data_IF_129626911933
#
_entry.id   IF_129626911933
#
_cell.length_a   1.000
_cell.length_b   1.000
_cell.length_c   1.000
_cell.angle_alpha   90.00
_cell.angle_beta   90.00
_cell.angle_gamma   90.00
#
_symmetry.space_group_name_H-M   'P 1'
#
loop_
_entity.id
_entity.type
_entity.pdbx_description
1 polymer ?
#
# COMPACT_ATOMS: atom_id res chain seq x y z
N UNK A 1 -17.21 23.15 -12.10
CA UNK A 1 -17.03 22.44 -12.77
C UNK A 1 -16.75 21.16 -12.46
N UNK A 2 -17.07 19.76 -13.04
CA UNK A 2 -17.65 18.79 -12.90
C UNK A 2 -15.53 18.42 -13.35
N UNK A 3 -15.14 17.38 -12.16
CA UNK A 3 -13.65 17.14 -12.92
C UNK A 3 -13.74 15.66 -14.07
N UNK A 4 -13.15 15.45 -15.06
CA UNK A 4 -12.87 14.24 -15.82
C UNK A 4 -12.13 12.96 -15.04
N UNK A 5 -12.54 11.88 -15.95
CA UNK A 5 -11.80 11.06 -15.76
C UNK A 5 -9.78 11.41 -16.48
N UNK A 6 -9.95 11.98 -17.45
CA UNK A 6 -9.24 12.66 -17.81
C UNK A 6 -8.24 13.55 -16.76
N UNK A 7 -8.41 13.97 -16.02
CA UNK A 7 -8.02 15.19 -15.29
C UNK A 7 -7.60 14.29 -14.06
N UNK A 8 -7.99 13.20 -13.65
CA UNK A 8 -7.70 12.31 -12.93
C UNK A 8 -6.14 11.87 -13.37
N UNK A 9 -6.34 11.18 -14.38
CA UNK A 9 -5.15 10.86 -14.93
C UNK A 9 -3.74 11.45 -15.31
N UNK A 10 -4.36 12.86 -15.57
CA UNK A 10 -3.17 13.71 -15.29
C UNK A 10 -2.75 14.47 -14.04
N UNK A 11 -3.69 14.49 -13.07
CA UNK A 11 -3.05 14.13 -11.56
C UNK A 11 -2.38 13.10 -11.06
N UNK A 12 -2.48 11.81 -11.53
CA UNK A 12 -2.20 10.98 -11.00
C UNK A 12 -0.67 10.89 -11.43
N UNK A 13 -0.44 11.00 -12.73
CA UNK A 13 1.08 11.11 -13.62
C UNK A 13 1.94 12.61 -12.98
N UNK A 14 1.13 13.62 -12.55
CA UNK A 14 1.74 14.28 -12.16
C UNK A 14 2.56 13.80 -10.57
N UNK A 15 1.57 13.33 -10.08
CA UNK A 15 1.94 12.86 -8.65
C UNK A 15 2.96 11.67 -8.72
N UNK A 16 3.09 10.71 -9.62
CA UNK A 16 3.77 10.00 -9.88
C UNK A 16 5.61 10.30 -10.25
N UNK A 17 5.53 11.75 -11.60
CA UNK A 17 6.45 12.01 -11.83
C UNK A 17 7.19 12.53 -10.40
N UNK A 18 6.54 13.35 -9.95
CA UNK A 18 6.72 14.22 -8.26
C UNK A 18 7.46 13.20 -7.41
N UNK A 19 6.45 12.33 -6.92
CA UNK A 19 6.88 11.48 -5.93
C UNK A 19 7.67 10.14 -5.94
N UNK A 20 7.87 9.54 -7.16
CA UNK A 20 8.36 8.29 -7.29
C UNK A 20 9.84 8.60 -7.42
N UNK A 21 10.55 7.68 -6.70
CA UNK A 21 11.85 7.11 -6.63
C UNK A 21 12.24 5.79 -7.07
N UNK A 22 13.31 5.57 -7.06
CA UNK A 22 13.76 4.07 -7.77
C UNK A 22 14.47 3.49 -6.66
N UNK A 23 14.88 3.64 -5.39
CA UNK A 23 14.67 3.21 -4.17
C UNK A 23 13.60 3.21 -2.73
N UNK A 24 13.85 2.81 -2.07
CA UNK A 24 12.90 2.64 -0.68
C UNK A 24 10.93 2.17 -1.16
N UNK A 25 10.41 2.20 -0.06
CA UNK A 25 9.37 1.51 0.28
C UNK A 25 8.26 2.46 0.94
N UNK A 26 7.03 2.63 0.48
CA UNK A 26 5.86 2.79 1.56
C UNK A 26 5.58 2.06 2.13
N UNK A 27 5.39 2.16 3.32
CA UNK A 27 4.54 1.79 4.40
C UNK A 27 3.46 2.18 5.44
N UNK A 28 3.01 1.21 5.97
CA UNK A 28 1.78 2.08 6.88
C UNK A 28 1.85 0.80 8.00
N UNK A 29 1.61 1.35 8.93
CA UNK A 29 1.69 0.29 10.29
C UNK A 29 0.15 -0.18 10.46
N UNK A 30 -0.27 -1.14 10.38
CA UNK A 30 -1.37 -2.06 10.48
C UNK A 30 -1.84 -2.01 12.01
N UNK A 31 -2.87 -1.55 12.57
CA UNK A 31 -3.33 -1.88 13.83
C UNK A 31 -3.32 -3.37 14.72
N UNK A 32 -2.88 -3.18 15.54
CA UNK A 32 -2.81 -4.22 16.59
C UNK A 32 -4.22 -5.28 16.26
N UNK A 33 -4.95 -4.98 16.50
CA UNK A 33 -6.18 -4.98 16.92
C UNK A 33 -6.86 -6.20 15.18
N UNK A 34 -6.28 -5.24 14.47
CA UNK A 34 -6.60 -5.31 12.83
C UNK A 34 -5.94 -6.36 12.57
N UNK A 35 -4.33 -6.36 12.69
CA UNK A 35 -3.59 -7.08 12.20
C UNK A 35 -4.17 -8.42 13.06
N UNK A 36 -4.18 -8.64 14.51
CA UNK A 36 -4.87 -10.22 15.39
C UNK A 36 -5.96 -11.06 14.20
N UNK A 37 -7.17 -9.78 13.91
CA UNK A 37 -8.20 -10.51 13.40
C UNK A 37 -7.95 -10.76 11.98
N UNK A 38 -6.95 -10.15 11.12
CA UNK A 38 -7.38 -10.95 9.86
C UNK A 38 -6.14 -11.74 9.33
N UNK A 39 -5.12 -11.64 10.75
CA UNK A 39 -3.73 -12.76 10.38
C UNK A 39 -3.80 -14.24 11.38
N UNK A 40 -4.98 -14.05 12.06
CA UNK A 40 -5.07 -14.97 13.57
C UNK A 40 -4.84 -16.62 12.99
N UNK A 41 -5.23 -17.09 11.98
CA UNK A 41 -5.83 -18.56 12.11
C UNK A 41 -4.90 -19.03 10.42
N UNK A 42 -4.98 -17.99 9.41
CA UNK A 42 -4.71 -18.33 8.07
C UNK A 42 -3.43 -17.99 7.07
N UNK A 43 -2.64 -17.48 8.21
CA UNK A 43 -1.26 -16.35 7.65
C UNK A 43 0.05 -17.51 7.97
N UNK A 44 0.31 -18.04 6.56
CA UNK A 44 1.50 -18.43 6.62
C UNK A 44 2.19 -17.69 6.82
N UNK A 45 2.99 -17.42 7.57
CA UNK A 45 4.23 -16.00 7.74
C UNK A 45 5.72 -17.04 7.36
N UNK A 46 6.51 -16.59 6.36
CA UNK A 46 7.67 -17.16 6.59
C UNK A 46 9.18 -16.27 7.16
N UNK A 47 9.57 -17.13 7.91
CA UNK A 47 10.78 -16.12 7.71
C UNK A 47 11.88 -15.92 6.68
N UNK A 48 12.24 -14.87 7.08
CA UNK A 48 12.86 -14.39 5.78
C UNK A 48 14.00 -13.41 6.73
N UNK A 49 15.27 -13.06 5.64
CA UNK A 49 16.43 -12.29 6.18
C UNK A 49 16.14 -10.83 6.00
N UNK A 50 15.82 -9.72 6.23
CA UNK A 50 15.66 -8.56 5.72
C UNK A 50 17.25 -7.55 5.18
N UNK A 51 17.42 -7.99 4.65
CA UNK A 51 19.01 -7.42 4.29
C UNK A 51 18.94 -5.72 3.69
N UNK A 52 17.43 -5.44 3.75
CA UNK A 52 17.58 -4.06 3.80
C UNK A 52 17.69 -3.47 5.25
N UNK A 53 17.14 -4.24 6.24
CA UNK A 53 16.99 -3.13 7.60
C UNK A 53 18.56 -3.87 8.28
N UNK A 54 19.15 -4.75 8.34
CA UNK A 54 20.40 -5.51 8.80
C UNK A 54 21.38 -6.89 7.66
N UNK A 55 22.25 -6.94 8.20
CA UNK A 55 22.36 -8.55 7.80
C UNK A 55 21.86 -9.79 9.18
N UNK A 56 21.21 -9.37 10.39
CA UNK A 56 20.95 -10.42 11.44
C UNK A 56 19.30 -10.03 11.70
N UNK A 57 18.80 -9.16 10.83
CA UNK A 57 17.34 -8.82 11.24
C UNK A 57 16.49 -9.70 10.71
N UNK A 58 16.16 -11.39 11.33
CA UNK A 58 15.08 -12.50 10.82
C UNK A 58 13.37 -11.16 11.37
N UNK A 59 12.81 -11.30 10.12
CA UNK A 59 11.07 -11.27 9.87
C UNK A 59 10.41 -11.94 9.42
N UNK A 60 9.19 -12.40 10.01
CA UNK A 60 8.09 -12.59 9.28
C UNK A 60 7.90 -12.16 8.37
N UNK A 61 7.62 -12.29 7.11
CA UNK A 61 6.76 -11.89 5.83
C UNK A 61 5.83 -12.50 5.02
N UNK A 62 4.54 -12.32 4.69
CA UNK A 62 3.30 -12.80 4.65
C UNK A 62 2.99 -11.87 3.35
N UNK A 63 2.71 -12.71 1.90
CA UNK A 63 2.50 -11.82 0.97
C UNK A 63 0.90 -12.09 0.64
N UNK A 64 0.76 -11.10 -0.03
CA UNK A 64 -1.58 -10.85 -0.44
C UNK A 64 -1.28 -10.83 -1.67
N UNK A 65 -2.03 -10.85 -2.60
CA UNK A 65 -3.13 -10.20 -3.79
C UNK A 65 -4.06 -9.28 -3.56
N UNK A 66 -3.93 -8.06 -3.94
CA UNK A 66 -4.79 -7.07 -3.74
C UNK A 66 -5.80 -7.05 -5.28
N UNK A 67 -6.60 -7.39 -6.29
CA UNK A 67 -6.93 -7.28 -6.80
C UNK A 67 -7.76 -5.69 -6.96
N UNK A 68 -7.36 -4.90 -8.01
CA UNK A 68 -7.68 -3.69 -8.19
C UNK A 68 -7.97 -3.15 -9.69
N UNK A 69 -9.17 -2.80 -10.54
CA UNK A 69 -9.70 -2.22 -11.32
C UNK A 69 -9.04 -3.33 -12.88
N UNK A 70 -9.14 -4.65 -12.18
CA UNK A 70 -8.85 -5.66 -13.10
C UNK A 70 -7.66 -6.19 -13.34
N UNK A 71 -6.71 -5.75 -12.20
CA UNK A 71 -5.31 -5.97 -12.18
C UNK A 71 -4.64 -6.66 -10.43
N UNK A 72 -3.92 -7.45 -10.68
CA UNK A 72 -3.59 -7.94 -9.21
C UNK A 72 -2.15 -7.06 -8.98
N UNK A 73 -2.27 -7.07 -7.72
CA UNK A 73 -1.37 -6.23 -7.13
C UNK A 73 -0.92 -6.68 -6.13
N UNK A 74 0.81 -7.17 -5.79
CA UNK A 74 1.10 -8.11 -4.69
C UNK A 74 1.77 -6.87 -3.45
N UNK A 75 1.04 -6.87 -2.29
CA UNK A 75 1.85 -6.44 -1.36
C UNK A 75 2.09 -7.46 -0.05
N UNK A 76 3.44 -6.83 0.63
CA UNK A 76 4.20 -7.59 1.44
C UNK A 76 3.66 -7.20 2.72
N UNK A 77 3.58 -8.35 4.14
CA UNK A 77 2.93 -8.02 5.31
C UNK A 77 4.28 -8.40 6.03
N UNK A 78 4.83 -7.80 7.13
CA UNK A 78 5.86 -8.22 7.63
C UNK A 78 5.86 -7.48 9.32
N UNK A 79 6.42 -8.74 10.05
CA UNK A 79 6.64 -8.87 11.49
C UNK A 79 8.06 -9.00 12.06
N UNK A 80 8.71 -8.78 13.55
CA UNK A 80 9.49 -8.39 14.45
C UNK A 80 9.72 -10.39 14.39
N UNK A 81 10.29 -11.10 14.43
CA UNK A 81 10.65 -12.59 14.39
C UNK A 81 11.08 -12.30 16.17
N UNK A 82 11.79 -11.38 16.72
CA UNK A 82 12.25 -11.40 17.92
C UNK A 82 12.65 -9.80 18.83
N UNK A 83 12.67 -10.20 20.25
CA UNK A 83 12.33 -8.62 20.28
C UNK A 83 13.72 -8.11 20.01
N UNK A 84 14.84 -8.18 20.70
CA UNK A 84 16.20 -7.78 20.30
C UNK A 84 15.94 -7.23 18.85
N UNK A 85 15.65 -7.51 17.99
CA UNK A 85 15.66 -7.02 16.47
C UNK A 85 14.60 -5.60 16.36
N UNK A 86 13.77 -5.54 17.12
CA UNK A 86 12.46 -4.48 17.34
C UNK A 86 13.65 -3.30 16.97
N UNK A 87 14.32 -2.60 17.51
CA UNK A 87 15.41 -1.47 17.42
C UNK A 87 15.63 -1.58 15.83
N UNK A 88 16.41 -2.00 15.12
CA UNK A 88 16.30 -2.21 13.50
C UNK A 88 15.76 -2.25 13.04
N UNK A 89 14.19 -2.79 13.30
CA UNK A 89 13.38 -3.01 12.12
C UNK A 89 12.64 -1.50 12.38
N UNK A 90 12.46 -0.93 13.51
CA UNK A 90 11.87 0.06 13.45
C UNK A 90 12.67 1.37 13.15
N UNK A 91 14.19 1.54 13.09
CA UNK A 91 14.77 2.43 12.37
C UNK A 91 14.89 1.98 10.68
N UNK A 92 14.67 0.93 10.45
CA UNK A 92 14.76 0.53 8.74
C UNK A 92 13.48 1.33 8.06
N UNK A 93 12.04 1.15 8.94
CA UNK A 93 11.16 1.17 8.68
C UNK A 93 10.73 3.10 8.79
N UNK A 94 11.64 3.50 9.54
CA UNK A 94 11.35 5.18 10.29
C UNK A 94 10.60 5.26 10.60
N UNK A 95 10.68 4.60 12.17
CA UNK A 95 10.03 4.76 13.44
C UNK A 95 10.32 4.83 14.58
N UNK A 96 11.33 5.71 14.20
CA UNK A 96 11.73 6.70 15.54
C UNK A 96 10.75 6.77 16.24
N UNK A 97 10.51 5.99 17.37
CA UNK A 97 9.76 6.45 19.07
C UNK A 97 8.40 5.51 19.26
N UNK A 98 8.53 4.75 17.90
CA UNK A 98 6.88 4.58 17.96
C UNK A 98 6.20 2.90 19.00
N UNK A 99 7.30 1.78 19.26
CA UNK A 99 7.77 1.04 19.86
C UNK A 99 7.68 1.32 21.28
N UNK A 100 7.27 2.18 21.89
CA UNK A 100 6.19 2.09 23.41
C UNK A 100 5.34 0.90 23.09
N UNK A 101 6.07 -0.08 24.13
CA UNK A 101 4.92 -1.10 24.07
C UNK A 101 5.13 -1.90 22.43
N UNK A 102 5.94 -2.67 22.30
CA UNK A 102 6.93 -3.43 21.47
C UNK A 102 5.74 -4.68 21.42
N UNK A 103 5.11 -5.69 20.10
CA UNK A 103 4.52 -6.19 20.05
C UNK A 103 4.89 -7.08 19.15
N UNK A 104 5.03 -8.50 19.58
CA UNK A 104 5.11 -9.90 18.51
C UNK A 104 3.93 -9.42 17.33
N UNK A 105 2.61 -8.75 17.29
CA UNK A 105 1.70 -8.86 16.37
C UNK A 105 1.76 -7.78 15.32
N UNK A 106 2.50 -6.97 15.94
CA UNK A 106 2.64 -5.85 15.04
C UNK A 106 3.28 -5.95 13.50
N UNK A 107 2.26 -5.47 12.78
CA UNK A 107 2.63 -5.21 11.45
C UNK A 107 3.00 -4.63 10.79
N UNK A 108 3.72 -4.17 9.94
CA UNK A 108 3.42 -3.20 8.94
C UNK A 108 3.29 -3.80 7.17
N UNK A 109 2.32 -2.90 6.82
CA UNK A 109 2.24 -3.26 5.33
C UNK A 109 2.94 -2.41 4.98
N UNK A 110 3.81 -3.29 3.74
CA UNK A 110 4.92 -2.72 2.72
C UNK A 110 4.21 -3.15 1.13
N UNK A 111 4.06 -1.76 0.90
CA UNK A 111 3.48 -1.53 -0.78
C UNK A 111 4.77 -1.88 -1.49
N UNK A 112 4.57 -2.30 -3.07
CA UNK A 112 5.11 -2.28 -3.95
C UNK A 112 6.58 -1.12 -3.86
N UNK A 113 8.02 -1.79 -4.28
CA UNK A 113 9.26 -0.90 -4.30
C UNK A 113 8.86 -0.03 -5.88
N UNK A 114 8.26 -0.93 -6.69
CA UNK A 114 8.35 -1.19 -7.93
C UNK A 114 7.02 -0.86 -8.84
N UNK A 115 6.32 0.29 -9.85
CA UNK A 115 5.17 -0.51 -10.09
C UNK A 115 5.59 -1.14 -11.44
N UNK A 116 4.45 -2.01 -11.88
CA UNK A 116 4.98 -2.14 -13.34
C UNK A 116 4.89 -1.59 -14.56
N UNK A 117 5.65 -1.71 -15.40
CA UNK A 117 5.78 -1.08 -16.33
C UNK A 117 4.76 -1.46 -17.84
N UNK A 118 4.59 -2.44 -17.26
CA UNK A 118 4.05 -3.40 -18.66
C UNK A 118 1.99 -2.65 -18.24
N UNK A 119 1.76 -2.72 -17.12
CA UNK A 119 0.61 -2.05 -16.69
C UNK A 119 -0.06 -0.52 -17.20
N UNK A 120 -0.62 -0.56 -18.43
CA UNK A 120 -1.23 0.52 -19.09
C UNK A 120 -2.55 1.51 -18.08
N UNK A 121 -1.58 2.49 -17.61
CA UNK A 121 -2.52 3.58 -16.32
C UNK A 121 -3.12 3.83 -16.94
N UNK A 122 -3.50 4.96 -17.77
CA UNK A 122 -4.45 5.09 -19.11
C UNK A 122 -5.17 4.49 -19.43
N UNK A 123 -5.37 3.08 -19.65
CA UNK A 123 -6.05 2.11 -19.86
C UNK A 123 -7.32 1.99 -18.38
N UNK A 124 -6.61 1.56 -17.58
CA UNK A 124 -7.24 1.77 -16.19
C UNK A 124 -7.80 2.47 -15.71
N UNK A 125 -7.25 4.01 -15.97
CA UNK A 125 -7.87 5.33 -15.04
C UNK A 125 -9.21 5.64 -16.40
N UNK A 126 -8.84 5.87 -17.48
CA UNK A 126 -10.00 5.97 -18.57
C UNK A 126 -10.94 5.07 -18.68
N UNK A 127 -10.83 3.66 -18.88
CA UNK A 127 -11.86 2.96 -19.24
C UNK A 127 -12.39 3.42 -20.18
N UNK A 128 -11.94 3.26 -20.97
CA UNK A 128 -12.29 4.17 -22.96
C UNK A 128 -13.35 5.27 -22.26
N UNK A 129 -13.68 6.36 -21.79
CA UNK A 129 -14.26 6.83 -21.40
C UNK A 129 -13.63 8.39 -20.38
N UNK A 130 -12.69 9.21 -21.05
CA UNK A 130 -12.35 10.30 -20.83
C UNK A 130 -12.50 11.64 -20.48
N UNK A 131 -13.88 11.82 -20.99
CA UNK A 131 -15.07 12.32 -20.43
C UNK A 131 -15.72 12.65 -19.05
N UNK A 132 -15.68 11.07 -19.07
CA UNK A 132 -16.21 10.41 -17.84
C UNK A 132 -16.51 11.13 -16.35
N UNK A 133 -18.05 11.27 -15.37
CA UNK A 133 -17.63 12.05 -14.76
C UNK A 133 -17.16 10.97 -13.58
N UNK A 134 -16.76 11.70 -12.46
CA UNK A 134 -15.97 10.92 -11.64
C UNK A 134 -16.79 10.89 -10.10
N UNK A 135 -16.86 9.75 -9.83
CA UNK A 135 -17.73 9.45 -8.47
C UNK A 135 -16.43 9.69 -7.29
N UNK A 136 -16.83 8.96 -6.06
CA UNK A 136 -16.01 9.22 -4.97
C UNK A 136 -15.57 7.83 -5.24
N UNK A 137 -16.26 6.26 -5.24
CA UNK A 137 -15.31 5.21 -5.43
C UNK A 137 -14.56 5.11 -6.48
N UNK A 138 -14.87 5.95 -7.58
CA UNK A 138 -13.51 5.56 -8.87
C UNK A 138 -12.88 6.81 -8.10
N UNK A 139 -12.67 7.76 -7.55
CA UNK A 139 -11.54 8.23 -6.92
C UNK A 139 -10.80 7.76 -5.36
N UNK A 140 -11.51 7.00 -4.84
CA UNK A 140 -10.92 5.86 -3.71
C UNK A 140 -9.85 4.86 -4.51
N UNK A 141 -10.49 4.09 -5.20
CA UNK A 141 -9.55 3.21 -6.20
C UNK A 141 -8.46 3.94 -6.80
N UNK A 142 -8.68 5.14 -7.74
CA UNK A 142 -7.70 5.72 -7.76
C UNK A 142 -6.18 5.87 -7.11
N UNK A 143 -6.98 6.73 -6.03
CA UNK A 143 -6.24 6.95 -4.66
C UNK A 143 -5.19 5.14 -4.16
N UNK A 144 -6.09 4.35 -4.28
CA UNK A 144 -5.70 2.84 -4.03
C UNK A 144 -4.55 1.89 -4.60
N UNK A 145 -5.18 2.63 -6.00
CA UNK A 145 -4.15 2.67 -7.39
C UNK A 145 -2.69 3.24 -6.89
N UNK A 146 -2.65 4.22 -6.64
CA UNK A 146 -1.39 5.53 -6.63
C UNK A 146 -0.45 4.94 -5.68
N UNK A 147 -1.17 4.25 -4.32
CA UNK A 147 -0.20 3.31 -3.28
C UNK A 147 -0.17 2.15 -3.52
N UNK A 148 -1.05 1.06 -4.02
CA UNK A 148 -1.00 -0.15 -4.25
C UNK A 148 -0.13 -0.72 -5.58
N UNK A 149 0.15 0.07 -6.43
CA UNK A 149 0.60 0.09 -7.51
C UNK A 149 2.06 0.59 -7.23
N UNK A 150 2.34 0.80 -6.34
CA UNK A 150 3.81 1.46 -6.00
C UNK A 150 4.43 2.21 -7.04
N UNK A 151 3.10 3.49 -8.06
CA UNK A 151 3.83 4.15 -8.41
C UNK A 151 3.81 5.65 -7.36
N UNK A 152 4.25 5.73 -6.15
CA UNK A 152 4.91 6.72 -5.50
C UNK A 152 5.29 5.99 -4.54
N UNK A 153 5.74 6.85 -3.61
CA UNK A 153 7.32 6.58 -2.46
C UNK A 153 6.62 7.39 -0.89
N UNK A 154 6.03 7.94 -0.91
CA UNK A 154 5.36 8.94 0.32
C UNK A 154 4.68 9.24 0.67
N UNK A 155 3.81 9.07 1.47
CA UNK A 155 2.32 9.48 1.96
C UNK A 155 2.15 10.78 1.45
N UNK A 156 2.76 11.38 1.40
CA UNK A 156 2.62 13.21 0.72
C UNK A 156 1.92 12.99 -0.41
N UNK A 157 2.11 12.06 -1.29
CA UNK A 157 1.58 11.83 -2.74
C UNK A 157 0.12 11.68 -2.44
N UNK A 158 -0.30 10.44 -1.49
CA UNK A 158 -1.73 10.68 -1.07
C UNK A 158 -2.57 11.06 -0.58
N UNK A 159 -1.36 12.18 -0.07
CA UNK A 159 -2.70 13.29 0.98
C UNK A 159 -2.82 14.44 -0.53
N UNK A 160 -1.83 14.34 -1.04
CA UNK A 160 -1.94 15.54 -1.96
C UNK A 160 -3.04 15.14 -3.18
N UNK A 161 -3.38 13.69 -3.40
CA UNK A 161 -4.14 13.46 -4.26
C UNK A 161 -5.21 13.42 -3.35
N UNK A 162 -5.39 12.89 -2.29
CA UNK A 162 -6.76 13.02 -1.50
C UNK A 162 -7.76 14.50 -1.60
N UNK A 163 -6.24 15.50 -1.17
CA UNK A 163 -6.83 16.98 -1.33
C UNK A 163 -7.20 17.67 -2.44
N UNK A 164 -6.65 17.17 -3.43
CA UNK A 164 -7.33 17.47 -5.20
C UNK A 164 -8.62 16.72 -5.18
N UNK A 165 -9.07 15.89 -4.78
CA UNK A 165 -10.40 15.50 -5.06
C UNK A 165 -11.10 16.16 -4.02
N UNK A 166 -10.97 16.97 -2.90
CA UNK A 166 -11.77 17.20 -1.99
C UNK A 166 -11.87 18.91 -2.58
N UNK A 167 -10.70 19.76 -3.01
CA UNK A 167 -10.61 20.69 -3.45
C UNK A 167 -10.96 21.29 -4.80
N UNK A 168 -10.64 20.37 -5.99
CA UNK A 168 -10.66 20.35 -7.10
C UNK A 168 -11.93 19.80 -8.05
N UNK A 169 -11.68 18.56 -7.49
CA UNK A 169 -12.72 17.63 -7.97
C UNK A 169 -14.31 17.70 -7.27
N UNK A 170 -14.40 18.18 -5.75
CA UNK A 170 -15.60 18.12 -5.18
C UNK A 170 -16.14 17.23 -4.70
N UNK A 171 -14.96 16.17 -4.51
CA UNK A 171 -15.46 14.77 -4.08
C UNK A 171 -14.65 14.52 -2.32
N UNK A 172 -15.78 15.40 -1.57
CA UNK A 172 -15.01 15.31 0.24
C UNK A 172 -14.99 14.00 0.83
N UNK A 173 -15.63 12.82 0.08
CA UNK A 173 -15.04 11.60 0.63
C UNK A 173 -13.84 11.19 0.81
N UNK A 174 -13.17 11.63 -0.28
CA UNK A 174 -11.72 11.36 0.12
C UNK A 174 -10.98 11.89 0.86
N UNK A 175 -11.46 12.90 1.58
CA UNK A 175 -10.38 13.60 2.57
C UNK A 175 -10.23 12.34 3.73
N UNK A 176 -8.91 12.57 4.43
CA UNK A 176 -8.56 11.46 4.64
C UNK A 176 -8.38 9.86 5.13
N UNK A 177 -8.99 9.82 3.51
CA UNK A 177 -9.37 8.28 3.42
C UNK A 177 -7.61 7.44 3.55
N UNK A 178 -6.71 7.62 3.60
CA UNK A 178 -5.44 6.89 3.85
C UNK A 178 -5.36 7.24 5.69
N UNK A 179 -5.30 8.32 6.45
CA UNK A 179 -5.17 8.99 7.67
C UNK A 179 -6.24 7.40 8.11
N UNK A 180 -7.99 7.86 8.15
CA UNK A 180 -8.29 7.21 8.80
C UNK A 180 -8.48 5.82 9.14
N UNK A 181 -7.59 4.87 8.18
CA UNK A 181 -7.26 3.35 8.24
C UNK A 181 -8.51 3.15 7.30
N UNK A 182 -8.70 3.77 6.35
CA UNK A 182 -10.38 3.03 5.81
C UNK A 182 -9.75 2.26 4.50
N UNK A 183 -8.27 3.07 4.02
CA UNK A 183 -7.08 2.31 3.28
C UNK A 183 -7.01 1.33 3.18
N UNK A 184 -6.53 1.07 4.23
CA UNK A 184 -5.82 -0.55 4.64
C UNK A 184 -7.16 -1.18 5.27
N UNK A 185 -8.28 -0.69 5.50
CA UNK A 185 -9.72 -1.50 5.66
C UNK A 185 -9.65 -1.74 4.42
N UNK A 186 -10.38 -1.25 3.44
CA UNK A 186 -10.76 -1.98 1.67
C UNK A 186 -9.39 -2.78 1.02
N UNK A 187 -8.42 -2.21 1.55
CA UNK A 187 -7.38 -3.55 1.41
C UNK A 187 -7.52 -4.51 1.90
N UNK A 188 -7.97 -5.12 3.09
CA UNK A 188 -8.17 -5.96 4.29
C UNK A 188 -9.31 -6.86 3.46
N UNK A 189 -10.44 -5.92 2.86
CA UNK A 189 -11.59 -6.69 2.35
C UNK A 189 -11.78 -7.46 0.83
N UNK A 190 -10.52 -7.11 0.20
CA UNK A 190 -10.58 -7.35 -1.29
C UNK A 190 -9.46 -8.45 -1.39
N UNK A 191 -8.32 -8.39 -0.43
CA UNK A 191 -6.97 -8.65 -0.28
C UNK A 191 -7.44 -10.22 -0.55
N UNK A 192 -6.75 -11.11 -0.87
CA UNK A 192 -6.55 -12.64 -0.98
C UNK A 192 -4.73 -13.38 -0.94
N UNK A 193 -4.93 -13.90 0.14
CA UNK A 193 -3.44 -14.52 0.58
C UNK A 193 -3.40 -15.45 -0.30
N UNK A 194 -1.66 -15.39 -0.83
CA UNK A 194 -1.03 -16.13 -1.96
C UNK A 194 -1.19 -17.18 -0.97
N UNK A 195 -1.63 -18.18 -1.86
CA UNK A 195 -1.39 -19.83 -1.11
C UNK A 195 -0.22 -20.35 -1.61
N UNK A 196 0.55 -21.21 -1.28
CA UNK A 196 2.24 -21.57 -1.85
C UNK A 196 2.17 -22.04 -3.12
N UNK A 197 3.16 -21.82 -4.12
CA UNK A 197 3.50 -23.35 -5.00
C UNK A 197 4.68 -24.32 -4.35
N UNK A 198 4.28 -24.97 -4.67
CA UNK A 198 5.19 -26.13 -4.00
C UNK A 198 6.86 -25.82 -3.62
N UNK A 199 7.71 -25.58 -2.48
CA UNK A 199 9.01 -25.52 -2.85
C UNK A 199 9.56 -26.11 -3.46
N UNK A 200 10.30 -25.60 -4.69
CA UNK A 200 11.45 -26.71 -5.58
C UNK A 200 12.43 -26.74 -4.75
N UNK A 201 13.11 -28.40 -4.36
CA UNK A 201 14.33 -28.12 -3.65
C UNK A 201 14.90 -28.01 -4.20
N UNK A 202 16.49 -26.76 -4.14
CA UNK A 202 17.53 -26.87 -4.82
C UNK A 202 18.40 -27.58 -4.18
#
# INVERSE_FOLDING_TARGET
MTSTKADVLAKFKELQKKYYAAQGFMVSNVPDETSEKVFADTAVWREVYNRYASEHVHIRSLSATVPLLGHDFTMQFERPLVKDHHCEFEEYFGFGGHCKGFNMNRTVARFPSKFDADINIDAILLQDDATGPVDAEYAKHAIMLLAIGGYVKYWAAVHEFENWFVDVAGIPECKGFSESKELLARIFEIMVMVAEPPLTPT
#
